data_IF_024034213600
#
_entry.id   IF_024034213600
#
_cell.length_a   1.000
_cell.length_b   1.000
_cell.length_c   1.000
_cell.angle_alpha   90.00
_cell.angle_beta   90.00
_cell.angle_gamma   90.00
#
_symmetry.space_group_name_H-M   'P 1'
#
loop_
_entity.id
_entity.type
_entity.pdbx_description
1 polymer ?
#
# COMPACT_ATOMS: atom_id res chain seq x y z
N UNK A 1 7.42 4.32 35.71
CA UNK A 1 6.93 3.10 34.42
C UNK A 1 6.56 3.63 33.52
N UNK A 2 7.84 3.28 32.08
CA UNK A 2 6.84 3.96 31.01
C UNK A 2 6.09 2.90 30.20
N UNK A 3 5.11 3.28 30.28
CA UNK A 3 4.15 2.60 29.35
C UNK A 3 4.11 3.07 28.31
N UNK A 4 5.37 1.65 27.24
CA UNK A 4 5.01 2.09 25.59
C UNK A 4 3.87 1.66 25.11
N UNK A 5 2.51 2.09 25.27
CA UNK A 5 1.88 1.39 24.44
C UNK A 5 1.89 1.48 23.13
N UNK A 6 2.32 0.23 22.70
CA UNK A 6 2.21 -0.27 21.21
C UNK A 6 1.30 0.23 19.87
N UNK A 7 2.10 0.83 19.66
CA UNK A 7 1.05 1.81 18.35
C UNK A 7 0.85 1.30 17.21
N UNK A 8 -0.13 0.56 17.00
CA UNK A 8 -0.33 -0.11 16.03
C UNK A 8 -0.98 0.81 14.18
N UNK A 9 -0.13 0.92 13.18
CA UNK A 9 0.23 1.51 12.29
C UNK A 9 -0.74 0.84 11.03
N UNK A 10 -1.01 1.56 10.63
CA UNK A 10 -1.91 1.18 9.38
C UNK A 10 -1.16 2.37 8.03
N UNK A 11 -1.24 1.49 6.97
CA UNK A 11 0.13 2.08 5.40
C UNK A 11 -0.85 1.19 4.56
N UNK A 12 -0.54 1.67 3.52
CA UNK A 12 -1.02 1.65 2.54
C UNK A 12 0.24 0.80 1.35
N UNK A 13 0.37 -0.25 0.98
CA UNK A 13 0.92 -1.40 0.02
C UNK A 13 0.39 -0.58 -0.88
N UNK A 14 1.53 0.38 -2.09
CA UNK A 14 1.16 0.83 -3.28
C UNK A 14 1.86 -0.67 -4.10
N UNK A 15 0.76 -1.32 -5.19
CA UNK A 15 0.93 -2.39 -5.65
C UNK A 15 0.94 -1.86 -7.15
N UNK A 16 1.57 -0.71 -7.60
CA UNK A 16 1.31 -0.75 -9.11
C UNK A 16 2.53 -1.42 -9.75
N UNK A 17 2.12 -2.50 -10.49
CA UNK A 17 2.40 -2.89 -11.19
C UNK A 17 2.63 -1.83 -12.49
N UNK A 18 3.82 -1.80 -13.11
CA UNK A 18 4.30 -0.70 -14.28
C UNK A 18 3.16 -1.40 -15.38
N UNK A 19 3.07 -0.14 -16.20
CA UNK A 19 2.34 -0.39 -17.58
C UNK A 19 3.79 -1.25 -18.23
N UNK A 20 4.68 -1.40 -18.29
CA UNK A 20 5.82 -2.14 -18.95
C UNK A 20 6.14 -3.07 -18.61
N UNK A 21 5.93 -3.62 -17.20
CA UNK A 21 5.55 -5.04 -16.79
C UNK A 21 4.24 -6.11 -17.07
N UNK A 22 3.36 -5.23 -17.42
CA UNK A 22 1.96 -5.61 -18.13
C UNK A 22 2.69 -5.81 -20.02
N UNK A 23 3.71 -5.36 -20.44
CA UNK A 23 4.05 -6.07 -21.61
C UNK A 23 3.60 -4.83 -22.67
N UNK A 24 3.07 -3.61 -22.24
CA UNK A 24 3.27 -2.26 -23.17
C UNK A 24 4.93 -1.55 -22.91
N UNK A 25 4.38 -1.75 -24.78
CA UNK A 25 5.85 -1.16 -24.94
C UNK A 25 5.86 -0.05 -25.61
N UNK A 26 4.72 1.08 -25.78
CA UNK A 26 4.43 2.62 -26.24
C UNK A 26 5.30 3.56 -25.27
N UNK A 27 5.24 4.53 -25.57
CA UNK A 27 6.25 5.73 -25.09
C UNK A 27 5.50 6.45 -24.17
N UNK A 28 4.26 6.09 -24.39
CA UNK A 28 3.58 7.20 -23.38
C UNK A 28 3.55 6.28 -21.71
N UNK A 29 3.39 4.81 -22.17
CA UNK A 29 3.65 3.51 -21.08
C UNK A 29 4.51 3.77 -20.06
N UNK A 30 5.88 4.14 -20.56
CA UNK A 30 7.06 4.28 -20.22
C UNK A 30 7.62 5.71 -19.24
N UNK A 31 6.77 7.26 -20.14
CA UNK A 31 6.81 7.85 -19.56
C UNK A 31 5.90 7.83 -18.12
N UNK A 32 4.80 7.18 -17.87
CA UNK A 32 4.06 7.09 -16.62
C UNK A 32 4.39 6.26 -16.04
N UNK A 33 5.29 4.64 -16.43
CA UNK A 33 5.63 4.05 -15.31
C UNK A 33 7.17 4.79 -14.25
N UNK A 34 7.76 6.33 -15.67
CA UNK A 34 8.52 6.62 -14.82
C UNK A 34 8.43 7.88 -14.03
N UNK A 35 7.08 8.49 -14.11
CA UNK A 35 6.62 9.46 -13.17
C UNK A 35 6.47 8.71 -12.07
N UNK A 36 5.24 7.22 -12.06
CA UNK A 36 5.01 7.14 -10.80
C UNK A 36 6.24 6.18 -10.03
N UNK A 37 7.91 6.00 -11.14
CA UNK A 37 8.71 5.50 -9.73
C UNK A 37 9.60 6.71 -8.99
N UNK A 38 9.09 7.60 -9.95
CA UNK A 38 9.70 9.07 -9.31
C UNK A 38 8.91 9.44 -7.78
N UNK A 39 7.62 9.28 -8.38
CA UNK A 39 6.73 9.42 -6.90
C UNK A 39 6.80 8.52 -6.09
N UNK A 40 6.94 7.08 -6.22
CA UNK A 40 7.37 6.25 -5.38
C UNK A 40 8.18 6.24 -4.73
N UNK A 41 9.41 6.58 -5.26
CA UNK A 41 10.51 6.95 -4.62
C UNK A 41 10.28 8.26 -3.29
N UNK A 42 9.66 9.07 -3.80
CA UNK A 42 9.41 10.58 -2.61
C UNK A 42 8.54 9.96 -1.86
N UNK A 43 7.52 8.74 -1.70
CA UNK A 43 6.78 8.26 -0.40
C UNK A 43 7.01 7.11 0.14
N UNK A 44 8.51 6.48 -0.57
CA UNK A 44 9.05 5.55 0.04
C UNK A 44 10.43 6.05 1.12
N UNK A 45 11.14 6.49 0.77
CA UNK A 45 12.82 7.01 0.68
C UNK A 45 12.67 7.74 2.29
N UNK A 46 11.31 8.22 2.87
CA UNK A 46 11.55 8.99 4.24
C UNK A 46 10.87 8.24 5.53
N UNK A 47 10.30 7.10 5.34
CA UNK A 47 10.20 6.18 6.43
C UNK A 47 9.77 4.89 6.84
N UNK A 48 11.46 4.15 6.49
CA UNK A 48 12.04 3.03 6.46
C UNK A 48 12.70 3.65 7.87
N UNK A 49 12.15 3.52 9.38
CA UNK A 49 12.29 2.76 9.96
C UNK A 49 12.01 1.52 10.93
N UNK A 50 12.64 0.03 10.23
CA UNK A 50 11.90 -0.84 10.17
C UNK A 50 10.87 -1.55 11.74
N UNK A 51 11.35 -0.85 12.61
CA UNK A 51 10.81 -0.97 13.81
C UNK A 51 9.45 -0.46 13.42
N UNK A 52 9.21 0.57 12.94
CA UNK A 52 7.82 1.35 12.74
C UNK A 52 6.89 0.14 11.50
N UNK A 53 7.56 -0.25 10.64
CA UNK A 53 6.87 -1.76 9.66
C UNK A 53 6.48 -2.47 10.01
N UNK A 54 7.29 -3.38 11.57
CA UNK A 54 7.30 -4.43 12.35
C UNK A 54 5.85 -4.36 12.96
N UNK A 55 5.57 -3.25 13.41
CA UNK A 55 3.75 -2.65 13.81
C UNK A 55 2.83 -2.14 13.34
N UNK A 56 2.83 -2.03 11.81
CA UNK A 56 1.97 -1.50 10.83
C UNK A 56 1.48 -2.84 10.18
N UNK A 57 0.50 -2.90 9.48
CA UNK A 57 -0.68 -3.25 8.70
C UNK A 57 -0.30 -2.65 7.78
N UNK A 58 0.39 -2.93 6.51
CA UNK A 58 0.27 -3.17 4.90
C UNK A 58 -1.33 -3.47 4.29
N UNK A 59 -1.61 -2.65 4.04
CA UNK A 59 -3.04 -2.54 3.13
C UNK A 59 -2.80 -2.33 1.72
N UNK A 60 -3.53 -3.52 1.08
CA UNK A 60 -2.83 -3.05 -0.36
C UNK A 60 -4.11 -2.28 -1.07
N UNK A 61 -3.68 -1.25 -1.76
CA UNK A 61 -4.72 -0.06 -2.35
C UNK A 61 -5.64 -1.06 -3.61
N UNK A 62 -5.29 -1.81 -4.02
CA UNK A 62 -5.95 -2.62 -5.48
C UNK A 62 -6.19 -1.63 -6.62
N UNK A 63 -7.52 -1.71 -7.20
CA UNK A 63 -7.28 -0.40 -8.39
C UNK A 63 -7.53 0.84 -7.95
N UNK A 64 -7.41 1.43 -6.78
CA UNK A 64 -8.29 2.34 -6.09
C UNK A 64 -6.68 3.64 -5.94
N UNK A 65 -6.60 4.65 -6.68
CA UNK A 65 -5.74 5.89 -6.31
C UNK A 65 -6.12 6.71 -5.16
N UNK A 66 -4.92 7.12 -4.80
CA UNK A 66 -5.20 7.94 -3.55
C UNK A 66 -5.88 9.27 -3.95
N UNK A 67 -6.11 9.61 -5.22
CA UNK A 67 -6.69 10.83 -5.78
C UNK A 67 -8.12 10.24 -6.23
N UNK A 68 -8.41 9.18 -6.41
CA UNK A 68 -10.05 8.66 -6.50
C UNK A 68 -10.68 8.71 -5.43
N UNK A 69 -11.78 10.64 -5.24
CA UNK A 69 -12.46 10.32 -4.48
C UNK A 69 -13.77 9.74 -4.65
N UNK A 70 -13.95 9.70 -5.87
CA UNK A 70 -15.69 8.95 -6.07
C UNK A 70 -15.43 7.12 -5.90
N UNK A 71 -15.04 6.51 -5.24
CA UNK A 71 -15.25 5.05 -5.72
C UNK A 71 -16.32 4.36 -5.40
N UNK A 72 -16.49 3.34 -6.73
CA UNK A 72 -18.01 2.52 -7.02
C UNK A 72 -18.05 1.87 -5.68
N UNK A 73 -19.24 1.88 -5.40
CA UNK A 73 -19.30 0.82 -4.04
C UNK A 73 -18.78 -0.88 -3.84
N UNK A 74 -18.45 -1.04 -5.02
CA UNK A 74 -17.97 -2.62 -5.61
C UNK A 74 -16.42 -2.17 -5.12
N UNK A 75 -15.25 -0.82 -5.79
CA UNK A 75 -14.40 -0.42 -4.76
C UNK A 75 -14.10 -0.32 -3.35
N UNK A 76 -15.48 0.15 -2.83
CA UNK A 76 -14.93 0.59 -1.38
C UNK A 76 -15.42 -0.68 -0.67
N UNK A 77 -15.75 -1.82 -1.15
CA UNK A 77 -15.65 -3.04 -0.71
C UNK A 77 -14.88 -4.21 -0.61
N UNK A 78 -14.08 -4.13 -1.51
CA UNK A 78 -12.70 -4.43 -2.14
C UNK A 78 -11.92 -4.10 -1.45
N UNK A 79 -11.73 -2.70 -1.19
CA UNK A 79 -10.88 -2.07 0.02
C UNK A 79 -11.13 -2.31 1.48
N UNK A 80 -12.40 -2.43 1.32
CA UNK A 80 -12.95 -2.89 3.10
C UNK A 80 -11.94 -4.53 3.17
N UNK A 81 -12.42 -5.46 2.28
CA UNK A 81 -12.16 -7.01 2.36
C UNK A 81 -10.47 -7.09 2.30
N UNK A 82 -9.83 -6.30 1.62
CA UNK A 82 -8.38 -5.83 1.08
C UNK A 82 -7.57 -5.92 3.26
N UNK A 83 -7.85 -4.44 3.80
CA UNK A 83 -7.89 -4.61 4.74
C UNK A 83 -8.08 -5.12 6.07
N UNK A 84 -9.01 -5.92 5.78
CA UNK A 84 -9.64 -6.82 6.91
C UNK A 84 -8.61 -8.23 6.70
N UNK A 85 -8.43 -8.97 5.36
CA UNK A 85 -7.50 -9.71 5.05
C UNK A 85 -6.24 -9.80 5.96
N UNK A 86 -6.09 -7.98 5.50
CA UNK A 86 -4.35 -7.61 6.20
C UNK A 86 -4.12 -8.18 7.80
N UNK A 87 -5.28 -7.45 8.02
CA UNK A 87 -5.05 -7.39 9.60
C UNK A 87 -5.43 -8.88 10.28
N UNK A 88 -6.12 -9.83 9.95
CA UNK A 88 -5.69 -11.07 9.97
C UNK A 88 -4.83 -12.07 9.95
N UNK A 89 -4.39 -11.41 8.88
CA UNK A 89 -2.59 -11.58 8.38
C UNK A 89 -1.38 -11.56 9.57
N UNK A 90 -1.96 -10.53 9.63
CA UNK A 90 -0.84 -9.58 11.21
C UNK A 90 -1.03 -9.96 12.31
N UNK A 91 -2.48 -10.42 12.56
CA UNK A 91 -2.54 -11.37 13.47
C UNK A 91 -1.91 -12.22 13.66
N UNK A 92 -2.46 -13.63 13.08
CA UNK A 92 -2.21 -14.85 12.94
C UNK A 92 -0.42 -14.86 12.89
N UNK A 93 0.07 -13.80 12.70
CA UNK A 93 1.72 -13.89 12.16
C UNK A 93 2.10 -13.36 13.74
N UNK A 94 1.47 -12.57 14.48
CA UNK A 94 1.73 -12.29 16.04
C UNK A 94 1.56 -13.34 17.14
N UNK A 95 0.67 -14.06 16.74
CA UNK A 95 0.02 -15.10 17.98
C UNK A 95 0.70 -16.45 17.50
N UNK A 96 1.36 -16.70 16.47
CA UNK A 96 2.46 -18.18 16.34
C UNK A 96 4.05 -17.44 16.67
#
# INVERSE_FOLDING_TARGET
MNTTNPTLGFKFKISKVSYTALGKTDPLSFLFDMADTIRSRTIEDDWVNEENLKRSILIPIEDVDSKEFDITKEKSLNLYRSGYRSAQEFLETKNS
#
